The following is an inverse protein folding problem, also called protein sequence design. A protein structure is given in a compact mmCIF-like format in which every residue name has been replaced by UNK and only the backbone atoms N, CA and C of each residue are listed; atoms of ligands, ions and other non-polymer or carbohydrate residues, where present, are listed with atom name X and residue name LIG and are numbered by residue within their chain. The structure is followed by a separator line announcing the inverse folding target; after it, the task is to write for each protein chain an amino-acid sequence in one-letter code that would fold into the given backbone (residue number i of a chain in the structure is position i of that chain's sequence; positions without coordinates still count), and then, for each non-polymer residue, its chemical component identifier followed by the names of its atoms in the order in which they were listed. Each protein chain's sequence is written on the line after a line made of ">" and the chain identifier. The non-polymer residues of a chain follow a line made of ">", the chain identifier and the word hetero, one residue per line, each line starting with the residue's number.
data_IF_156397442829
#
_entry.id   IF_156397442829
#
_cell.length_a   1.000
_cell.length_b   1.000
_cell.length_c   1.000
_cell.angle_alpha   90.00
_cell.angle_beta   90.00
_cell.angle_gamma   90.00
#
_symmetry.space_group_name_H-M   'P 1'
#
loop_
_entity.id
_entity.type
_entity.pdbx_description
1 polymer ?
#
# COMPACT_ATOMS: atom_id res chain seq x y z
N UNK A 1 6.18 -25.05 6.80
CA UNK A 1 6.15 -25.11 5.73
C UNK A 1 7.61 -26.13 5.22
N UNK A 2 8.96 -26.02 6.24
CA UNK A 2 9.93 -26.91 6.04
C UNK A 2 9.90 -28.60 6.28
N UNK A 3 8.83 -28.94 6.92
CA UNK A 3 8.49 -30.26 6.83
C UNK A 3 7.97 -31.15 5.65
N UNK A 4 7.58 -29.68 4.72
CA UNK A 4 6.86 -29.95 3.57
C UNK A 4 7.54 -29.59 2.17
N UNK A 5 8.93 -29.23 2.36
CA UNK A 5 9.56 -28.85 1.56
C UNK A 5 10.88 -29.63 1.14
N UNK A 6 11.11 -29.96 -0.14
CA UNK A 6 12.49 -30.51 -0.08
C UNK A 6 13.66 -30.43 0.44
N UNK A 7 13.90 -29.47 0.61
CA UNK A 7 14.59 -28.81 0.88
C UNK A 7 14.54 -26.99 1.79
N UNK A 8 15.28 -26.89 3.23
CA UNK A 8 15.07 -25.83 4.20
C UNK A 8 16.32 -25.33 3.79
N UNK A 9 16.16 -24.20 3.63
CA UNK A 9 17.25 -23.10 4.51
C UNK A 9 17.40 -22.04 5.04
N UNK A 10 18.36 -21.99 5.97
CA UNK A 10 17.93 -21.00 6.79
C UNK A 10 18.68 -19.90 6.32
N UNK A 11 18.15 -18.66 6.32
CA UNK A 11 18.43 -17.08 5.91
C UNK A 11 18.98 -16.05 7.23
N UNK A 12 18.77 -16.77 8.10
CA UNK A 12 19.26 -15.52 9.10
C UNK A 12 18.26 -15.70 10.53
N UNK A 13 18.33 -15.00 11.40
CA UNK A 13 18.01 -14.88 12.68
C UNK A 13 16.51 -14.89 12.23
N UNK A 14 15.67 -14.91 13.46
CA UNK A 14 14.06 -14.30 13.52
C UNK A 14 13.80 -13.12 13.40
N UNK A 15 14.49 -12.43 13.20
CA UNK A 15 14.19 -10.83 12.92
C UNK A 15 13.65 -11.04 11.72
N UNK A 16 12.70 -10.18 11.85
CA UNK A 16 12.71 -10.07 9.84
C UNK A 16 13.35 -9.14 8.81
N UNK A 17 14.13 -8.21 9.45
CA UNK A 17 15.11 -7.74 8.66
C UNK A 17 16.39 -8.62 8.77
N UNK A 18 16.60 -9.15 9.28
CA UNK A 18 17.36 -10.25 9.09
C UNK A 18 17.27 -11.84 8.19
N UNK A 19 15.79 -11.58 7.64
CA UNK A 19 15.50 -12.97 6.90
C UNK A 19 14.70 -12.64 5.93
N UNK A 20 13.30 -12.78 6.48
CA UNK A 20 12.32 -12.43 5.36
C UNK A 20 12.31 -10.77 4.63
N UNK A 21 12.92 -10.03 5.41
CA UNK A 21 13.08 -9.07 4.25
C UNK A 21 14.50 -8.55 3.74
N UNK A 22 15.37 -9.70 4.37
CA UNK A 22 16.81 -9.53 3.49
C UNK A 22 17.08 -10.03 2.26
N UNK A 23 16.58 -9.16 1.23
CA UNK A 23 16.52 -9.59 -0.45
C UNK A 23 17.70 -10.02 -0.90
N UNK A 24 18.77 -9.85 -0.31
CA UNK A 24 20.32 -10.85 -0.56
C UNK A 24 20.17 -11.74 0.24
N UNK A 25 19.89 -12.25 1.29
CA UNK A 25 20.34 -13.48 1.57
C UNK A 25 19.03 -14.39 1.49
N UNK A 26 18.10 -13.90 0.57
CA UNK A 26 16.92 -14.52 0.23
C UNK A 26 17.11 -15.45 -1.39
N UNK A 27 17.87 -14.38 -1.88
CA UNK A 27 19.18 -14.32 -3.78
C UNK A 27 19.96 -15.28 -2.96
N UNK A 28 20.55 -15.19 -2.18
CA UNK A 28 22.06 -16.26 -1.99
C UNK A 28 21.39 -17.24 -2.17
N UNK A 29 20.12 -17.65 -1.20
CA UNK A 29 19.20 -19.36 -0.98
C UNK A 29 18.80 -19.51 -2.27
N UNK A 30 18.37 -18.87 -3.15
CA UNK A 30 17.88 -19.40 -4.16
C UNK A 30 18.74 -19.74 -5.49
N UNK A 31 19.91 -18.64 -5.03
CA UNK A 31 21.11 -19.40 -6.14
C UNK A 31 22.13 -20.64 -5.54
N UNK A 32 22.46 -20.75 -4.73
CA UNK A 32 22.70 -22.31 -3.76
C UNK A 32 22.52 -23.13 -4.20
N UNK A 33 20.45 -23.28 -3.97
CA UNK A 33 19.85 -24.39 -4.17
C UNK A 33 18.71 -24.78 -5.46
N UNK A 34 19.96 -23.63 -6.71
CA UNK A 34 19.49 -23.67 -7.94
C UNK A 34 18.01 -23.58 -8.40
N UNK A 35 17.42 -22.98 -7.53
CA UNK A 35 15.98 -23.04 -7.64
C UNK A 35 15.76 -21.52 -8.80
N UNK A 36 14.72 -22.11 -9.77
CA UNK A 36 14.67 -20.91 -10.79
C UNK A 36 13.53 -20.39 -10.61
N UNK A 37 12.93 -20.31 -9.66
CA UNK A 37 11.92 -19.09 -9.45
C UNK A 37 11.26 -18.81 -7.76
N UNK A 38 10.73 -17.82 -7.25
CA UNK A 38 10.92 -17.33 -6.25
C UNK A 38 8.94 -17.17 -5.93
N UNK A 39 8.49 -17.83 -5.45
CA UNK A 39 6.63 -17.38 -5.06
C UNK A 39 6.74 -16.67 -3.56
N UNK A 40 6.61 -15.27 -3.41
CA UNK A 40 6.91 -14.42 -2.93
C UNK A 40 5.99 -14.93 -1.06
N UNK A 41 4.84 -15.27 -1.33
CA UNK A 41 3.99 -15.50 -0.44
C UNK A 41 2.77 -14.41 -0.54
N UNK A 42 2.57 -13.62 0.47
CA UNK A 42 1.88 -12.43 0.44
C UNK A 42 2.34 -11.49 1.63
N UNK A 43 2.47 -10.20 1.73
CA UNK A 43 3.40 -9.30 2.33
C UNK A 43 4.69 -9.55 2.12
N UNK A 44 5.57 -8.67 3.47
CA UNK A 44 6.95 -8.67 3.13
C UNK A 44 7.20 -7.75 1.83
N UNK A 45 8.06 -9.09 0.64
CA UNK A 45 8.61 -8.72 -0.22
C UNK A 45 7.75 -8.77 -1.53
N UNK A 46 6.83 -9.52 -1.27
CA UNK A 46 5.46 -9.77 -2.18
C UNK A 46 4.65 -8.25 -2.87
N UNK A 47 5.64 -6.99 -2.15
CA UNK A 47 4.28 -5.89 -2.59
C UNK A 47 6.10 -5.46 -2.85
N UNK A 48 7.17 -5.75 -3.17
CA UNK A 48 8.20 -4.62 -3.23
C UNK A 48 9.17 -4.88 -4.70
N UNK A 49 9.06 -4.07 -5.49
CA UNK A 49 9.46 -3.93 -6.75
C UNK A 49 10.81 -3.74 -7.13
N UNK A 50 11.23 -3.65 -5.97
CA UNK A 50 12.92 -3.66 -6.07
C UNK A 50 13.38 -4.99 -6.01
N UNK A 51 12.81 -5.80 -4.86
CA UNK A 51 13.36 -7.27 -5.43
C UNK A 51 12.67 -8.13 -6.16
N UNK A 52 11.49 -7.50 -6.47
CA UNK A 52 11.13 -7.96 -8.49
C UNK A 52 12.45 -7.95 -9.09
N UNK A 53 12.88 -6.48 -9.45
CA UNK A 53 14.15 -6.28 -9.99
C UNK A 53 15.22 -7.05 -9.81
N UNK A 54 15.65 -7.41 -8.88
CA UNK A 54 17.01 -7.94 -8.41
C UNK A 54 16.71 -9.71 -8.57
N UNK A 55 15.55 -10.14 -8.70
CA UNK A 55 14.74 -11.26 -9.01
C UNK A 55 15.36 -11.74 -10.57
N UNK A 56 14.81 -10.64 -11.68
CA UNK A 56 14.92 -10.36 -12.81
C UNK A 56 16.54 -10.53 -13.28
N UNK A 57 17.48 -9.67 -12.96
CA UNK A 57 18.52 -9.50 -13.03
C UNK A 57 19.75 -10.73 -12.76
N UNK A 58 19.06 -11.70 -11.27
CA UNK A 58 19.46 -12.62 -10.83
C UNK A 58 18.96 -14.15 -12.32
N UNK A 59 18.06 -13.82 -13.33
CA UNK A 59 17.60 -14.57 -13.83
C UNK A 59 16.46 -15.91 -13.27
N UNK A 60 16.26 -14.98 -12.41
CA UNK A 60 15.11 -15.83 -11.54
C UNK A 60 13.80 -15.45 -11.29
N UNK A 61 12.69 -16.47 -11.86
CA UNK A 61 11.69 -15.87 -12.15
C UNK A 61 10.68 -15.52 -10.73
N UNK A 62 10.51 -14.34 -10.99
CA UNK A 62 9.30 -13.83 -9.73
C UNK A 62 7.89 -14.34 -9.89
N UNK A 63 7.49 -15.07 -9.07
CA UNK A 63 6.30 -15.45 -9.35
C UNK A 63 4.87 -14.62 -8.97
N UNK A 64 4.36 -13.88 -9.64
CA UNK A 64 3.73 -12.20 -9.20
C UNK A 64 3.47 -11.51 -10.63
N UNK A 65 3.47 -10.05 -10.45
CA UNK A 65 3.09 -9.12 -11.44
C UNK A 65 5.00 -8.26 -11.35
N UNK A 66 4.99 -7.74 -12.70
CA UNK A 66 5.74 -7.02 -12.81
C UNK A 66 6.84 -6.24 -11.61
N UNK A 67 8.05 -6.00 -11.55
CA UNK A 67 8.22 -4.55 -10.41
C UNK A 67 7.58 -3.59 -11.06
N UNK A 68 7.21 -3.19 -12.22
CA UNK A 68 6.60 -1.89 -12.63
C UNK A 68 4.82 -2.05 -12.43
N UNK A 69 4.09 -3.25 -12.38
CA UNK A 69 2.82 -3.24 -12.17
C UNK A 69 3.00 -2.74 -10.41
N UNK A 70 3.55 -3.63 -9.83
CA UNK A 70 4.19 -3.77 -8.20
C UNK A 70 4.01 -2.32 -7.83
N UNK A 71 5.02 -1.69 -8.40
CA UNK A 71 5.72 0.01 -7.92
C UNK A 71 4.01 0.63 -8.22
N UNK A 72 3.79 0.83 -9.29
CA UNK A 72 2.40 1.07 -9.61
C UNK A 72 1.11 1.23 -9.30
N UNK A 73 1.02 0.16 -8.11
CA UNK A 73 -0.13 -0.19 -7.43
C UNK A 73 0.03 -0.27 -5.91
N UNK A 74 0.89 -0.15 -5.63
CA UNK A 74 1.49 0.46 -4.37
C UNK A 74 0.92 1.79 -3.66
N UNK A 75 1.30 2.87 -4.70
CA UNK A 75 0.55 4.08 -5.02
C UNK A 75 -0.86 3.80 -4.79
N UNK A 76 -1.66 4.37 -4.20
CA UNK A 76 -2.76 4.32 -3.96
C UNK A 76 -3.42 5.55 -5.05
N UNK A 77 -2.73 6.35 -4.90
CA UNK A 77 -3.58 7.75 -5.83
C UNK A 77 -3.19 7.54 -7.49
N UNK A 78 -1.87 6.50 -7.74
CA UNK A 78 -1.57 6.14 -8.79
C UNK A 78 -2.42 4.67 -9.70
N UNK A 79 -2.31 4.04 -8.56
CA UNK A 79 -3.27 2.97 -8.60
C UNK A 79 -5.17 3.11 -9.14
N UNK A 80 -5.35 4.43 -8.65
CA UNK A 80 -7.10 5.08 -8.48
C UNK A 80 -7.12 5.49 -10.12
N UNK A 81 -6.16 6.35 -10.34
CA UNK A 81 -5.66 7.23 -11.35
C UNK A 81 -5.42 6.20 -12.60
N UNK A 82 -5.07 4.72 -12.23
CA UNK A 82 -4.72 3.62 -13.64
C UNK A 82 -6.24 3.16 -13.81
N UNK A 83 -6.54 2.79 -12.50
CA UNK A 83 -7.84 1.92 -13.26
C UNK A 83 -9.65 3.26 -13.46
N UNK A 84 -8.83 4.44 -13.31
CA UNK A 84 -9.69 5.60 -13.75
C UNK A 84 -9.43 5.46 -15.25
N UNK A 85 -8.17 5.50 -15.86
CA UNK A 85 -8.06 5.73 -16.99
C UNK A 85 -8.66 4.54 -17.66
N UNK A 86 -8.30 2.78 -17.19
CA UNK A 86 -9.25 1.32 -17.73
C UNK A 86 -10.72 1.47 -17.62
N UNK A 87 -11.37 2.87 -16.88
CA UNK A 87 -12.91 2.58 -16.88
C UNK A 87 -13.45 1.96 -16.07
N UNK A 88 -12.38 1.33 -14.94
CA UNK A 88 -12.83 0.34 -13.85
C UNK A 88 -13.24 1.75 -12.65
N UNK A 89 -14.51 1.26 -12.19
CA UNK A 89 -14.91 1.72 -11.20
C UNK A 89 -14.10 2.12 -10.08
N UNK A 90 -13.89 3.24 -9.28
CA UNK A 90 -13.44 3.40 -8.08
C UNK A 90 -13.94 4.52 -7.14
N UNK A 91 -13.97 3.89 -5.83
CA UNK A 91 -14.51 4.49 -4.78
C UNK A 91 -14.16 6.47 -5.35
N UNK A 92 -15.40 7.30 -5.50
CA UNK A 92 -15.34 8.56 -5.81
C UNK A 92 -14.23 9.72 -4.86
N UNK A 93 -12.91 10.48 -4.95
CA UNK A 93 -11.99 10.38 -3.93
C UNK A 93 -11.18 11.88 -4.93
N UNK A 94 -10.24 12.36 -4.45
CA UNK A 94 -9.01 12.98 -4.50
C UNK A 94 -8.12 12.70 -5.89
N UNK A 95 -7.97 13.37 -6.74
CA UNK A 95 -6.85 12.73 -7.48
C UNK A 95 -5.76 13.30 -7.30
N UNK A 96 -5.36 14.68 -6.43
CA UNK A 96 -4.04 14.69 -5.85
C UNK A 96 -4.20 14.95 -4.53
N UNK A 97 -3.13 14.50 -3.77
CA UNK A 97 -2.67 14.78 -2.35
C UNK A 97 -3.62 16.17 -1.99
N UNK A 98 -3.95 16.25 -1.19
CA UNK A 98 -4.17 17.28 -0.39
C UNK A 98 -3.31 17.84 0.98
N UNK A 99 -3.43 19.17 0.83
CA UNK A 99 -2.36 19.03 2.32
C UNK A 99 -2.60 20.28 3.33
N UNK A 100 -3.65 21.22 3.09
CA UNK A 100 -4.08 22.18 3.85
C UNK A 100 -5.76 22.13 4.15
N UNK A 101 -6.32 21.75 5.03
CA UNK A 101 -7.85 22.25 5.22
C UNK A 101 -8.49 23.03 3.85
N UNK A 102 -7.88 24.25 3.48
CA UNK A 102 -8.74 25.18 2.50
C UNK A 102 -8.92 24.23 1.24
N UNK A 103 -8.07 23.51 1.13
CA UNK A 103 -7.69 22.39 -0.26
C UNK A 103 -8.49 21.31 -0.37
N UNK A 104 -8.95 20.80 1.18
CA UNK A 104 -9.71 19.67 1.55
C UNK A 104 -11.45 19.84 1.17
N UNK A 105 -11.53 21.63 1.49
CA UNK A 105 -12.94 21.62 1.97
C UNK A 105 -13.49 21.52 0.45
N UNK A 106 -12.42 22.31 -0.82
CA UNK A 106 -12.57 22.71 -2.05
C UNK A 106 -12.99 21.02 -2.63
N UNK A 107 -11.96 20.30 -2.04
CA UNK A 107 -11.91 19.00 -2.80
C UNK A 107 -14.02 18.14 -2.52
N UNK A 108 -14.18 18.34 -0.87
CA UNK A 108 -15.10 17.70 -0.56
C UNK A 108 -16.47 18.43 -0.94
N UNK A 109 -16.60 19.71 -2.19
CA UNK A 109 -17.47 19.91 -2.85
C UNK A 109 -18.28 19.51 -3.72
N UNK A 110 -17.07 18.95 -4.57
CA UNK A 110 -17.11 17.43 -5.72
C UNK A 110 -17.33 16.04 -4.87
N UNK A 111 -16.75 15.87 -4.08
CA UNK A 111 -16.79 14.05 -3.49
C UNK A 111 -18.05 14.45 -2.50
N UNK A 112 -18.59 15.12 -1.95
CA UNK A 112 -20.12 14.85 -0.94
C UNK A 112 -19.76 14.41 0.41
N UNK A 113 -20.49 14.42 1.59
CA UNK A 113 -20.12 14.23 2.90
C UNK A 113 -21.11 12.67 2.96
N UNK A 114 -20.65 11.52 3.63
CA UNK A 114 -19.82 11.36 4.25
C UNK A 114 -18.65 11.39 3.49
N UNK A 115 -17.48 12.08 4.31
CA UNK A 115 -16.06 11.78 3.58
C UNK A 115 -15.26 10.58 4.29
N UNK A 116 -13.85 10.39 4.00
CA UNK A 116 -13.10 9.65 5.03
C UNK A 116 -12.18 10.35 3.96
N UNK A 117 -11.12 10.91 5.38
CA UNK A 117 -9.96 11.73 5.44
C UNK A 117 -9.31 10.61 6.02
N UNK A 118 -8.00 10.06 4.76
CA UNK A 118 -6.77 9.39 4.71
C UNK A 118 -5.75 10.00 4.86
N UNK A 119 -4.37 9.55 5.17
CA UNK A 119 -2.96 9.76 5.03
C UNK A 119 -2.44 9.13 4.33
N UNK A 120 -1.49 9.88 3.06
CA UNK A 120 -1.04 9.05 2.42
C UNK A 120 -0.34 7.66 2.76
N UNK A 121 0.61 8.11 3.59
CA UNK A 121 1.94 7.02 4.51
C UNK A 121 0.57 5.76 5.33
N UNK A 122 -0.41 6.55 5.72
CA UNK A 122 -1.03 5.64 6.76
C UNK A 122 -1.36 3.99 6.48
N UNK A 123 -1.44 3.43 7.04
CA UNK A 123 -1.71 1.84 7.13
C UNK A 123 -2.35 1.25 8.88
N UNK A 124 -2.85 0.43 8.37
CA UNK A 124 -3.74 -0.38 9.70
C UNK A 124 -4.76 0.41 10.57
N UNK A 125 -5.80 1.51 9.78
CA UNK A 125 -6.00 2.48 10.15
C UNK A 125 -5.72 3.54 10.90
N UNK A 126 -4.71 4.32 10.92
CA UNK A 126 -4.12 5.46 11.93
C UNK A 126 -4.17 6.35 10.41
N UNK A 127 -4.45 7.76 10.97
CA UNK A 127 -4.46 8.42 9.74
C UNK A 127 -5.61 9.06 9.44
N UNK A 128 -6.57 8.01 10.03
CA UNK A 128 -7.88 7.83 9.13
C UNK A 128 -9.27 8.37 9.79
N UNK A 129 -9.69 8.96 9.54
CA UNK A 129 -11.19 9.70 10.06
C UNK A 129 -12.44 10.14 8.74
N UNK A 130 -13.40 9.51 9.23
CA UNK A 130 -14.87 9.82 8.95
C UNK A 130 -15.21 11.31 9.29
N UNK A 131 -15.12 11.95 8.50
CA UNK A 131 -16.66 13.33 8.32
C UNK A 131 -17.70 13.15 8.07
N UNK A 132 -18.38 13.37 8.83
CA UNK A 132 -20.48 13.90 8.46
C UNK A 132 -20.83 14.54 7.45
N UNK A 133 -20.32 16.06 8.31
CA UNK A 133 -20.46 17.33 7.87
C UNK A 133 -19.45 17.81 7.65
N UNK A 134 -19.64 19.29 6.87
CA UNK A 134 -19.00 20.17 7.09
C UNK A 134 -18.31 20.71 8.34
N UNK A 135 -19.31 20.44 9.71
CA UNK A 135 -18.96 21.89 10.69
C UNK A 135 -18.05 21.13 11.39
N UNK A 136 -17.58 19.48 11.34
CA UNK A 136 -16.55 18.78 11.74
C UNK A 136 -15.41 18.53 11.36
N UNK A 137 -15.44 18.74 9.73
CA UNK A 137 -14.69 18.08 9.00
C UNK A 137 -12.71 18.77 8.81
N UNK A 138 -13.29 20.23 9.10
CA UNK A 138 -11.79 20.98 9.31
C UNK A 138 -11.11 20.22 10.40
N UNK A 139 -11.95 20.12 11.84
CA UNK A 139 -10.78 19.95 13.00
C UNK A 139 -10.67 17.97 12.53
N UNK A 140 -11.43 17.51 11.81
CA UNK A 140 -11.23 15.95 11.88
C UNK A 140 -9.78 15.87 10.75
N UNK A 141 -9.86 16.87 9.80
CA UNK A 141 -8.79 16.67 9.01
C UNK A 141 -7.60 17.27 9.53
N UNK A 142 -7.61 18.03 10.43
CA UNK A 142 -6.31 18.53 11.39
C UNK A 142 -5.75 17.56 12.15
N UNK A 143 -6.43 16.61 12.69
CA UNK A 143 -6.42 15.62 13.98
C UNK A 143 -5.58 14.64 13.04
N UNK A 144 -6.28 13.94 11.93
CA UNK A 144 -5.92 13.32 10.94
C UNK A 144 -4.48 13.42 10.45
N UNK A 145 -4.44 14.83 10.16
CA UNK A 145 -2.92 15.25 9.61
C UNK A 145 -1.80 15.22 10.72
N UNK A 146 -1.91 16.02 11.32
CA UNK A 146 -1.12 15.52 12.95
C UNK A 146 -0.33 14.46 13.26
N UNK A 147 -1.68 14.00 13.10
CA UNK A 147 -1.25 12.24 13.43
C UNK A 147 -0.19 11.15 12.47
N UNK A 148 -0.55 11.56 11.21
CA UNK A 148 -0.04 11.36 10.15
C UNK A 148 1.55 11.73 10.49
N UNK A 149 1.39 13.44 10.26
CA UNK A 149 3.26 13.94 11.06
C UNK A 149 3.93 13.25 11.58
N UNK A 150 2.99 13.27 13.12
CA UNK A 150 4.02 12.61 13.75
C UNK A 150 4.03 10.83 14.29
N UNK A 151 3.06 9.90 13.07
CA UNK A 151 3.33 8.65 12.93
C UNK A 151 3.97 8.37 11.76
N UNK A 152 4.39 9.27 10.80
CA UNK A 152 4.77 9.17 9.05
C UNK A 152 5.92 9.95 9.34
N UNK A 153 5.83 11.28 9.22
CA UNK A 153 6.75 12.12 8.89
C UNK A 153 6.30 12.56 7.76
N UNK A 154 4.83 12.50 7.87
CA UNK A 154 4.54 13.23 6.30
C UNK A 154 3.09 13.35 5.91
N UNK A 155 2.87 14.61 5.52
CA UNK A 155 1.35 15.63 6.08
C UNK A 155 0.23 15.51 4.73
N UNK A 156 1.08 14.39 4.11
CA UNK A 156 0.04 14.08 2.67
C UNK A 156 -1.61 13.48 3.18
N UNK A 157 -2.25 13.82 2.99
CA UNK A 157 -3.58 13.78 2.73
C UNK A 157 -4.64 13.34 1.78
N UNK A 158 -4.98 12.79 1.63
CA UNK A 158 -6.37 12.55 0.87
C UNK A 158 -7.81 12.70 0.94
N UNK A 159 -8.89 12.78 0.84
CA UNK A 159 -10.18 12.44 0.74
C UNK A 159 -11.07 11.58 -0.27
N UNK A 160 -11.72 10.52 0.39
CA UNK A 160 -13.10 9.09 -0.62
C UNK A 160 -14.11 9.89 0.01
N UNK A 161 -14.88 9.27 -0.96
CA UNK A 161 -16.45 9.48 -0.44
C UNK A 161 -16.37 8.00 0.40
N UNK A 162 -16.97 8.19 1.46
CA UNK A 162 -17.37 7.32 3.00
C UNK A 162 -18.91 6.38 2.20
N UNK A 163 -18.42 5.32 1.89
CA UNK A 163 -19.29 4.60 1.67
C UNK A 163 -20.19 3.99 2.90
N UNK A 164 -21.61 4.26 2.52
CA UNK A 164 -22.26 3.78 3.76
C UNK A 164 -23.32 2.31 3.40
N UNK A 165 -23.26 1.41 3.97
CA UNK A 165 -24.09 0.46 3.51
C UNK A 165 -23.12 -0.67 2.71
N UNK A 166 -21.49 -0.87 2.59
CA UNK A 166 -21.07 -1.32 1.14
C UNK A 166 -21.75 -3.05 1.59
N UNK A 167 -21.50 -3.77 0.24
CA UNK A 167 -21.52 -5.06 0.19
C UNK A 167 -20.50 -5.39 0.75
N UNK A 168 -19.94 -6.16 1.77
CA UNK A 168 -18.82 -6.85 1.89
C UNK A 168 -18.98 -8.53 1.28
N UNK A 169 -17.88 -8.04 0.30
CA UNK A 169 -17.15 -10.04 0.04
C UNK A 169 -16.15 -10.47 1.10
N UNK A 170 -16.48 -11.33 1.45
CA UNK A 170 -15.47 -12.34 2.27
C UNK A 170 -14.96 -12.98 1.22
N UNK A 171 -12.87 -13.09 1.19
CA UNK A 171 -12.47 -13.80 0.26
C UNK A 171 -11.77 -15.27 1.09
#
# INVERSE_FOLDING_TARGET
>A
HTQLADEAVCIGKAASTDSYLNMERILSATIATKAEAIHPGFGFLSENSRFVEMCEKCNVAFIGPSAEVISRMGNKSEAKNTMRKAKVPVVPGTKEPVYTVAQAQEAVKEIGFPVMIKASAGGGGKGMRVARDEKEFGKLFETAQQESIHSFSDNTMYLERFVENPRHEIG
#
